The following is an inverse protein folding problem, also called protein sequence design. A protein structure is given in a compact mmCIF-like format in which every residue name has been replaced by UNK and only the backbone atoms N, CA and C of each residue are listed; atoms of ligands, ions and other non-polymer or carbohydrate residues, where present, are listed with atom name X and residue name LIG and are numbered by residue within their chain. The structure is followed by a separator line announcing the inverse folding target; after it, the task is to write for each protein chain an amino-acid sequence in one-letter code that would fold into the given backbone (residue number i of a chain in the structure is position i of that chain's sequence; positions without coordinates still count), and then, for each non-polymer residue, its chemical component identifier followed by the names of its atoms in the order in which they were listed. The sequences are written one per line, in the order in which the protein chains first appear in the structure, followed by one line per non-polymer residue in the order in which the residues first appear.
data_IF_170580113627
#
_entry.id   IF_170580113627
#
_cell.length_a   1.000
_cell.length_b   1.000
_cell.length_c   1.000
_cell.angle_alpha   90.00
_cell.angle_beta   90.00
_cell.angle_gamma   90.00
#
_symmetry.space_group_name_H-M   'P 1'
#
loop_
_entity.id
_entity.type
_entity.pdbx_description
1 polymer ?
#
# COMPACT_ATOMS: atom_id res chain seq x y z
N UNK A 1 8.83 20.59 -8.68
CA UNK A 1 9.94 21.37 -9.16
C UNK A 1 10.97 21.76 -8.30
N UNK A 2 11.61 20.62 -7.32
CA UNK A 2 12.63 21.16 -6.03
C UNK A 2 13.76 21.27 -6.76
N UNK A 3 13.93 22.85 -7.03
CA UNK A 3 15.61 23.30 -7.20
C UNK A 3 16.38 24.28 -6.56
N UNK A 4 17.50 23.07 -5.90
CA UNK A 4 17.98 23.38 -4.96
C UNK A 4 19.24 24.25 -5.28
N UNK A 5 19.23 25.67 -5.74
CA UNK A 5 20.43 26.49 -6.19
C UNK A 5 21.87 26.32 -5.64
N UNK A 6 21.73 26.23 -4.03
CA UNK A 6 23.12 25.76 -3.84
C UNK A 6 23.62 24.47 -3.80
N UNK A 7 22.99 23.57 -3.89
CA UNK A 7 23.46 22.34 -4.08
C UNK A 7 24.13 21.75 -5.31
N UNK A 8 23.07 22.62 -6.56
CA UNK A 8 23.99 22.82 -8.04
C UNK A 8 25.31 23.38 -8.07
N UNK A 9 25.11 24.49 -7.21
CA UNK A 9 26.68 25.39 -7.42
C UNK A 9 27.80 24.58 -6.24
N UNK A 10 27.39 23.82 -5.92
CA UNK A 10 28.56 22.84 -4.99
C UNK A 10 28.68 21.31 -5.82
N UNK A 11 27.71 20.91 -6.25
CA UNK A 11 28.24 19.60 -7.69
C UNK A 11 29.06 19.98 -8.58
N UNK A 12 28.40 21.39 -9.00
CA UNK A 12 29.20 21.91 -10.28
C UNK A 12 30.80 22.26 -9.79
N UNK A 13 31.13 22.53 -8.64
CA UNK A 13 32.49 22.83 -8.13
C UNK A 13 32.82 21.48 -7.93
N UNK A 14 32.21 20.32 -7.81
CA UNK A 14 32.90 18.84 -6.77
C UNK A 14 33.53 18.60 -8.84
N UNK A 15 32.36 18.61 -9.40
CA UNK A 15 32.73 18.18 -10.52
C UNK A 15 33.97 18.71 -11.22
N UNK A 16 34.34 19.75 -11.05
CA UNK A 16 35.52 20.29 -12.02
C UNK A 16 36.98 20.13 -11.09
N UNK A 17 36.69 19.90 -9.37
CA UNK A 17 37.69 19.43 -8.88
C UNK A 17 38.01 17.99 -9.44
N UNK A 18 37.21 16.94 -9.61
CA UNK A 18 37.12 15.22 -9.97
C UNK A 18 37.85 15.69 -11.42
N UNK A 19 37.61 16.40 -12.32
CA UNK A 19 38.20 16.69 -14.04
C UNK A 19 39.61 16.46 -13.60
N UNK A 20 39.59 17.99 -12.61
CA UNK A 20 40.76 18.44 -12.44
C UNK A 20 41.97 17.31 -11.85
N UNK A 21 41.03 16.17 -10.84
CA UNK A 21 42.36 15.14 -11.01
C UNK A 21 42.66 14.29 -11.27
N UNK A 22 41.36 13.99 -12.02
CA UNK A 22 41.43 12.68 -13.07
C UNK A 22 42.11 13.14 -14.52
N UNK A 23 42.64 14.33 -14.55
CA UNK A 23 43.20 14.38 -15.49
C UNK A 23 44.65 13.97 -15.15
N UNK A 24 45.66 13.87 -14.36
CA UNK A 24 46.64 13.84 -13.60
C UNK A 24 46.83 12.68 -12.97
N UNK A 25 46.00 11.02 -13.03
CA UNK A 25 46.58 10.47 -12.24
C UNK A 25 45.57 8.95 -12.90
N UNK A 26 46.02 7.75 -12.99
CA UNK A 26 45.28 6.32 -12.85
C UNK A 26 43.83 6.24 -12.06
N UNK A 27 42.51 7.55 -12.34
CA UNK A 27 41.58 7.09 -11.28
C UNK A 27 41.17 5.48 -11.37
N UNK A 28 41.02 5.03 -9.85
CA UNK A 28 39.83 4.22 -9.49
C UNK A 28 38.61 4.03 -10.16
N UNK A 29 38.34 2.92 -10.71
CA UNK A 29 37.03 2.63 -11.18
C UNK A 29 35.63 3.23 -10.63
N UNK A 30 35.88 3.57 -9.41
CA UNK A 30 34.78 4.11 -8.49
C UNK A 30 34.66 5.92 -8.93
N UNK A 31 35.66 6.47 -9.26
CA UNK A 31 35.74 7.64 -9.74
C UNK A 31 35.02 8.11 -11.05
N UNK A 32 35.53 7.38 -11.79
CA UNK A 32 35.08 7.54 -13.36
C UNK A 32 33.54 6.96 -13.20
N UNK A 33 33.04 6.12 -12.27
CA UNK A 33 31.45 6.08 -11.84
C UNK A 33 30.83 7.33 -11.72
N UNK A 34 31.13 8.14 -10.31
CA UNK A 34 31.21 9.86 -9.65
C UNK A 34 31.14 10.43 -10.57
N UNK A 35 32.08 10.51 -11.17
CA UNK A 35 32.69 11.78 -12.54
C UNK A 35 31.24 11.44 -13.87
N UNK A 36 30.70 10.18 -13.64
CA UNK A 36 30.03 10.08 -14.64
C UNK A 36 28.65 10.37 -14.24
N UNK A 37 28.17 10.31 -13.30
CA UNK A 37 26.60 10.18 -12.04
C UNK A 37 26.57 11.88 -11.84
N UNK A 38 27.62 12.51 -11.78
CA UNK A 38 28.03 13.95 -11.66
C UNK A 38 27.27 14.73 -12.82
N UNK A 39 28.10 14.33 -13.95
CA UNK A 39 27.40 14.88 -14.99
C UNK A 39 26.26 14.71 -15.84
N UNK A 40 25.53 13.34 -15.78
CA UNK A 40 24.26 13.17 -16.02
C UNK A 40 22.99 13.41 -15.10
N UNK A 41 23.30 13.86 -13.79
CA UNK A 41 22.34 13.66 -12.88
C UNK A 41 21.69 14.75 -13.09
N UNK A 42 22.31 16.16 -13.47
CA UNK A 42 21.91 17.59 -13.19
C UNK A 42 21.86 17.96 -14.69
N UNK A 43 21.89 17.13 -15.78
CA UNK A 43 21.93 17.38 -17.33
C UNK A 43 21.15 17.93 -17.63
N UNK A 44 20.53 18.49 -18.68
CA UNK A 44 19.35 18.64 -19.38
C UNK A 44 18.27 17.53 -19.39
N UNK A 45 17.03 17.89 -19.40
CA UNK A 45 16.01 16.59 -19.45
C UNK A 45 15.73 15.80 -20.94
N UNK A 46 16.52 16.00 -22.14
CA UNK A 46 17.23 15.45 -23.10
C UNK A 46 18.13 14.29 -22.22
N UNK A 47 18.73 14.28 -21.32
CA UNK A 47 19.33 13.29 -21.11
C UNK A 47 18.95 12.10 -20.34
N UNK A 48 18.87 10.85 -21.25
CA UNK A 48 18.00 10.03 -20.63
C UNK A 48 18.64 9.38 -19.08
N UNK A 49 19.77 9.57 -18.73
CA UNK A 49 20.04 9.28 -17.30
C UNK A 49 20.15 10.56 -15.95
N UNK A 50 19.70 11.46 -16.71
CA UNK A 50 19.19 12.68 -16.10
C UNK A 50 18.33 12.81 -14.44
N UNK A 51 18.30 13.18 -13.57
CA UNK A 51 17.42 12.97 -12.49
C UNK A 51 16.15 13.54 -13.05
N UNK A 52 15.49 14.51 -13.66
CA UNK A 52 14.71 14.74 -14.55
C UNK A 52 14.19 13.70 -15.09
N UNK A 53 14.37 13.36 -15.97
CA UNK A 53 14.15 11.62 -17.18
C UNK A 53 14.07 10.93 -16.04
N UNK A 54 15.01 10.51 -15.51
CA UNK A 54 14.66 9.61 -14.15
C UNK A 54 12.99 9.30 -13.41
N UNK A 55 13.25 10.78 -12.62
CA UNK A 55 11.92 10.86 -12.55
C UNK A 55 10.58 11.11 -12.99
N UNK A 56 10.58 11.85 -13.99
CA UNK A 56 9.74 12.29 -15.22
C UNK A 56 9.04 10.43 -15.13
N UNK A 57 9.75 9.62 -15.93
CA UNK A 57 9.76 8.20 -16.37
C UNK A 57 9.15 7.26 -15.11
N UNK A 58 9.65 7.76 -13.81
CA UNK A 58 8.83 7.08 -12.62
C UNK A 58 7.82 7.54 -12.30
N UNK A 59 7.68 8.49 -12.53
CA UNK A 59 5.95 9.28 -12.28
C UNK A 59 5.05 9.46 -13.15
N UNK A 60 5.68 9.05 -14.71
CA UNK A 60 4.51 8.41 -15.70
C UNK A 60 4.10 6.94 -14.99
N UNK A 61 5.13 5.83 -14.86
CA UNK A 61 4.75 4.77 -14.04
C UNK A 61 3.75 4.46 -13.20
N UNK A 62 4.08 5.41 -12.15
CA UNK A 62 3.09 5.99 -10.80
C UNK A 62 2.04 5.83 -11.39
N UNK A 63 1.39 6.89 -12.11
CA UNK A 63 0.46 8.10 -12.34
C UNK A 63 -0.29 6.65 -13.48
N UNK A 64 0.32 5.86 -14.11
CA UNK A 64 -0.18 4.53 -14.61
C UNK A 64 -0.63 3.66 -14.04
N UNK A 65 0.05 3.05 -12.90
CA UNK A 65 -0.33 2.51 -12.15
C UNK A 65 -1.27 2.82 -11.23
N UNK A 66 -1.30 3.94 -10.62
CA UNK A 66 -2.06 4.59 -9.77
C UNK A 66 -3.81 4.79 -10.40
N UNK A 67 -3.87 5.19 -11.45
CA UNK A 67 -4.92 5.05 -12.14
C UNK A 67 -6.13 3.68 -11.94
N UNK A 68 -5.68 2.74 -11.90
CA UNK A 68 -5.77 1.37 -11.72
C UNK A 68 -6.62 0.70 -10.21
N UNK A 69 -6.02 1.71 -9.00
CA UNK A 69 -6.24 1.34 -7.76
C UNK A 69 -7.54 2.72 -7.95
N UNK A 70 -8.82 2.14 -7.79
CA UNK A 70 -10.07 2.38 -6.97
C UNK A 70 -9.77 2.90 -5.54
N UNK A 71 -9.77 3.77 -5.35
CA UNK A 71 -9.73 3.85 -3.50
C UNK A 71 -10.94 4.33 -2.92
N UNK A 72 -12.01 4.96 -3.83
CA UNK A 72 -12.78 5.24 -3.21
C UNK A 72 -14.16 4.08 -3.41
N UNK A 73 -14.13 2.71 -2.58
CA UNK A 73 -14.80 1.79 -2.55
C UNK A 73 -15.43 1.71 -0.93
N UNK A 74 -15.90 2.31 -0.39
CA UNK A 74 -16.70 2.53 0.74
C UNK A 74 -17.84 2.70 0.34
N UNK A 75 -19.33 2.38 0.32
CA UNK A 75 -20.61 2.86 0.35
C UNK A 75 -21.14 2.67 1.63
N UNK A 76 -21.66 3.71 2.22
CA UNK A 76 -22.20 3.95 3.44
C UNK A 76 -23.51 3.51 3.07
N UNK A 77 -24.21 2.26 4.13
CA UNK A 77 -25.90 2.03 3.80
C UNK A 77 -26.20 1.90 5.04
N UNK A 78 -27.82 2.65 4.78
CA UNK A 78 -28.65 2.49 6.16
C UNK A 78 -28.97 1.65 6.82
N UNK A 79 -29.19 0.57 5.83
CA UNK A 79 -29.77 -0.49 6.65
C UNK A 79 -29.13 -2.27 6.32
N UNK A 80 -28.91 -3.35 6.82
CA UNK A 80 -27.87 -4.39 7.03
C UNK A 80 -28.71 -4.88 5.61
N UNK A 81 -30.02 -5.26 5.94
CA UNK A 81 -30.95 -5.67 4.57
C UNK A 81 -30.62 -5.46 3.34
N UNK A 82 -30.42 -4.17 2.62
CA UNK A 82 -29.83 -3.30 1.90
C UNK A 82 -28.22 -3.79 1.58
N UNK A 83 -27.47 -3.70 2.68
CA UNK A 83 -25.93 -3.68 2.05
C UNK A 83 -25.69 -5.50 2.05
N UNK A 84 -26.56 -6.56 2.58
CA UNK A 84 -26.42 -7.85 2.55
C UNK A 84 -26.86 -8.11 0.84
N UNK A 85 -28.20 -7.47 0.18
CA UNK A 85 -28.55 -7.72 -1.17
C UNK A 85 -27.64 -7.02 -2.33
N UNK A 86 -26.86 -5.93 -1.71
CA UNK A 86 -26.06 -5.26 -2.91
C UNK A 86 -24.79 -6.35 -2.31
N UNK A 87 -23.97 -7.09 -1.09
CA UNK A 87 -23.01 -7.70 -1.35
C UNK A 87 -22.85 -8.87 -2.40
N UNK A 88 -24.30 -9.56 -2.41
CA UNK A 88 -24.41 -10.66 -2.98
C UNK A 88 -24.78 -10.44 -4.36
N UNK A 89 -25.43 -8.80 -5.21
CA UNK A 89 -25.05 -8.62 -6.10
C UNK A 89 -23.94 -8.15 -6.45
N UNK A 90 -22.73 -7.89 -5.83
CA UNK A 90 -20.98 -7.59 -5.86
C UNK A 90 -20.43 -8.20 -5.80
N UNK A 91 -21.16 -9.67 -5.37
CA UNK A 91 -20.01 -10.94 -5.08
C UNK A 91 -20.32 -11.15 -6.51
N UNK A 92 -20.96 -11.28 -7.24
CA UNK A 92 -21.39 -12.04 -8.81
C UNK A 92 -20.12 -11.35 -9.39
N UNK A 93 -19.86 -10.11 -9.24
CA UNK A 93 -18.95 -9.31 -10.37
C UNK A 93 -17.83 -9.29 -9.38
N UNK A 94 -16.97 -10.27 -8.13
CA UNK A 94 -15.86 -10.10 -7.67
C UNK A 94 -15.46 -8.78 -7.56
N UNK A 95 -16.60 -7.91 -6.73
CA UNK A 95 -16.19 -6.80 -6.18
C UNK A 95 -16.25 -6.50 -4.77
N UNK A 96 -17.21 -7.15 -3.99
CA UNK A 96 -17.67 -7.87 -2.62
C UNK A 96 -16.14 -7.74 -1.89
N UNK A 97 -16.32 -7.06 -1.03
CA UNK A 97 -14.88 -7.21 -0.06
C UNK A 97 -15.25 -7.61 1.01
N UNK A 98 -15.82 -6.38 2.21
CA UNK A 98 -16.24 -7.02 3.44
C UNK A 98 -17.09 -6.07 3.08
N UNK A 99 -18.59 -6.25 4.89
CA UNK A 99 -19.27 -5.11 4.98
C UNK A 99 -19.26 -5.15 6.63
N UNK A 100 -19.27 -3.76 7.52
CA UNK A 100 -19.43 -3.73 8.53
C UNK A 100 -20.43 -3.27 9.10
N UNK A 101 -21.35 -3.66 10.02
CA UNK A 101 -22.72 -3.38 10.34
C UNK A 101 -22.62 -3.09 11.58
N UNK A 102 -22.92 -2.05 12.28
CA UNK A 102 -22.92 -1.33 13.66
C UNK A 102 -24.73 -1.32 13.90
N UNK A 103 -24.34 -1.97 15.32
CA UNK A 103 -25.45 -2.83 15.93
C UNK A 103 -26.12 -1.70 16.91
N UNK A 104 -27.04 -1.20 17.13
CA UNK A 104 -27.88 -0.09 17.85
C UNK A 104 -27.34 1.59 17.84
N UNK A 105 -26.78 1.77 16.48
CA UNK A 105 -26.34 3.26 16.26
C UNK A 105 -27.93 3.63 16.32
N UNK A 106 -27.93 4.96 16.91
CA UNK A 106 -29.06 6.11 16.43
C UNK A 106 -28.84 7.15 15.02
N UNK A 107 -29.77 7.07 14.63
CA UNK A 107 -29.75 7.61 13.21
C UNK A 107 -28.98 9.24 13.03
N UNK A 108 -29.03 9.86 14.84
CA UNK A 108 -28.41 11.04 14.77
C UNK A 108 -27.22 11.07 15.23
N UNK A 109 -26.74 9.96 15.90
CA UNK A 109 -25.56 9.76 16.26
C UNK A 109 -24.15 10.63 16.03
N UNK A 110 -23.29 11.55 16.65
CA UNK A 110 -22.16 12.25 16.09
C UNK A 110 -20.99 11.50 16.31
N UNK A 111 -21.34 10.36 17.59
CA UNK A 111 -19.92 9.71 17.95
C UNK A 111 -20.59 8.27 18.82
N UNK A 112 -19.92 7.37 18.70
CA UNK A 112 -19.89 6.04 18.73
C UNK A 112 -20.22 6.20 20.01
N UNK A 113 -21.07 5.34 20.94
CA UNK A 113 -21.45 4.62 22.53
C UNK A 113 -20.20 4.35 22.37
N UNK A 114 -20.08 3.71 24.50
CA UNK A 114 -18.92 3.01 24.72
C UNK A 114 -18.89 1.98 24.16
N UNK A 115 -20.09 1.24 25.14
CA UNK A 115 -20.57 0.10 24.22
C UNK A 115 -21.09 -0.17 22.96
N UNK A 116 -20.31 -0.06 21.75
CA UNK A 116 -20.79 -0.50 20.72
C UNK A 116 -20.53 -1.75 20.22
N UNK A 117 -21.66 -2.57 19.28
CA UNK A 117 -21.22 -3.64 19.23
C UNK A 117 -21.08 -3.80 17.49
N UNK A 118 -20.44 -4.14 16.74
CA UNK A 118 -20.54 -4.12 15.17
C UNK A 118 -20.09 -5.51 14.97
N UNK A 119 -20.40 -5.93 13.41
CA UNK A 119 -20.37 -7.45 12.74
C UNK A 119 -20.19 -6.96 11.27
N UNK A 120 -18.96 -7.52 11.43
CA UNK A 120 -17.98 -8.16 10.18
C UNK A 120 -18.88 -8.97 9.22
N UNK A 121 -19.56 -8.14 8.05
CA UNK A 121 -19.75 -10.00 7.42
C UNK A 121 -18.73 -9.55 5.93
N UNK A 122 -17.89 -10.63 5.99
CA UNK A 122 -16.61 -10.76 5.09
C UNK A 122 -17.36 -11.91 4.08
N UNK A 123 -16.78 -11.47 2.73
CA UNK A 123 -16.77 -12.64 1.97
C UNK A 123 -16.52 -13.98 2.15
N UNK A 124 -17.23 -15.16 2.17
CA UNK A 124 -17.58 -16.62 2.92
C UNK A 124 -16.47 -17.04 2.38
N UNK A 125 -15.71 -16.95 1.32
CA UNK A 125 -14.43 -17.98 0.94
C UNK A 125 -13.23 -17.14 1.36
N UNK A 126 -13.22 -15.83 1.57
CA UNK A 126 -11.61 -15.40 2.75
C UNK A 126 -11.99 -15.40 4.20
N UNK A 127 -12.89 -16.07 4.49
CA UNK A 127 -13.38 -16.03 6.40
C UNK A 127 -12.94 -17.69 6.40
N UNK A 128 -12.71 -18.19 7.30
CA UNK A 128 -13.15 -19.69 7.78
C UNK A 128 -14.30 -19.84 8.11
N UNK A 129 -15.03 -20.96 7.70
CA UNK A 129 -16.27 -21.34 8.38
C UNK A 129 -16.53 -21.36 10.07
N UNK A 130 -17.70 -20.67 10.32
CA UNK A 130 -17.67 -21.06 11.80
C UNK A 130 -19.02 -21.71 12.28
N UNK A 131 -18.89 -22.92 11.24
CA UNK A 131 -19.67 -24.51 11.45
C UNK A 131 -18.73 -25.10 12.86
N UNK A 132 -17.38 -25.19 12.92
CA UNK A 132 -16.44 -25.65 13.50
C UNK A 132 -15.53 -24.93 13.95
N UNK A 133 -15.20 -25.07 15.40
CA UNK A 133 -14.26 -24.12 15.98
C UNK A 133 -12.77 -25.22 15.82
N UNK A 134 -12.96 -26.18 16.14
CA UNK A 134 -11.18 -26.94 15.98
C UNK A 134 -11.20 -27.77 15.15
N UNK A 135 -10.31 -27.89 14.68
CA UNK A 135 -9.72 -29.03 13.34
C UNK A 135 -9.72 -30.60 13.85
N UNK A 136 -10.05 -31.27 12.36
CA UNK A 136 -9.92 -32.53 12.57
C UNK A 136 -8.91 -33.22 13.60
N UNK A 137 -9.42 -34.00 14.72
CA UNK A 137 -8.18 -34.74 15.06
C UNK A 137 -7.68 -35.44 14.21
N UNK A 138 -7.66 -35.83 13.56
CA UNK A 138 -7.02 -36.51 12.38
C UNK A 138 -5.65 -35.52 11.49
N UNK A 139 -6.03 -34.40 11.77
CA UNK A 139 -4.87 -33.31 11.41
C UNK A 139 -3.67 -33.58 12.37
N UNK A 140 -2.57 -33.78 11.69
CA UNK A 140 -1.48 -34.26 12.86
C UNK A 140 -0.36 -32.72 12.37
N UNK A 141 -0.61 -32.19 11.23
CA UNK A 141 0.41 -31.37 10.71
C UNK A 141 -0.11 -29.91 10.83
N UNK A 142 0.73 -29.08 11.03
CA UNK A 142 0.45 -27.57 11.56
C UNK A 142 -0.48 -26.96 10.58
N UNK A 143 -1.26 -25.96 10.32
CA UNK A 143 -2.10 -25.36 10.24
C UNK A 143 -1.25 -23.74 9.65
N UNK A 144 -0.31 -23.84 8.68
CA UNK A 144 0.49 -22.64 7.87
C UNK A 144 0.24 -22.71 6.84
N UNK A 145 -1.04 -22.83 5.74
CA UNK A 145 -0.74 -22.50 4.62
C UNK A 145 -1.30 -20.96 4.66
N UNK A 146 -1.39 -20.49 3.77
CA UNK A 146 -1.60 -18.78 3.95
C UNK A 146 -3.15 -18.97 3.64
N UNK A 147 -3.96 -19.42 2.25
CA UNK A 147 -4.81 -19.22 1.36
C UNK A 147 -6.09 -20.29 2.14
N UNK A 148 -5.52 -21.08 3.10
CA UNK A 148 -6.76 -21.76 3.67
C UNK A 148 -6.67 -21.98 4.83
N UNK A 149 -5.48 -21.72 5.93
CA UNK A 149 -5.46 -21.99 7.02
C UNK A 149 -5.59 -20.36 7.98
N UNK A 150 -4.89 -19.77 7.15
CA UNK A 150 -4.35 -18.35 7.67
C UNK A 150 -5.24 -17.43 7.20
N UNK A 151 -6.54 -17.72 6.51
CA UNK A 151 -7.63 -16.82 5.57
C UNK A 151 -7.76 -15.26 6.45
N UNK A 152 -7.77 -15.06 7.99
CA UNK A 152 -8.03 -14.08 8.70
C UNK A 152 -6.71 -13.07 8.56
N UNK A 153 -6.06 -13.53 8.17
CA UNK A 153 -4.56 -12.55 8.83
C UNK A 153 -4.39 -12.12 6.78
N UNK A 154 -4.64 -13.45 5.85
CA UNK A 154 -4.53 -13.37 4.44
C UNK A 154 -5.41 -12.46 4.06
N UNK A 155 -6.44 -12.36 3.79
CA UNK A 155 -7.55 -11.87 3.23
C UNK A 155 -8.42 -10.51 4.43
N UNK A 156 -7.06 -10.42 5.60
CA UNK A 156 -7.84 -9.15 6.42
C UNK A 156 -8.22 -8.74 6.65
N UNK A 157 -8.98 -9.96 7.90
CA UNK A 157 -10.48 -9.58 8.34
C UNK A 157 -9.69 -9.23 9.70
N UNK A 158 -8.32 -9.72 9.86
CA UNK A 158 -8.06 -9.40 11.40
C UNK A 158 -8.01 -7.79 11.57
N UNK A 159 -6.96 -7.91 10.54
CA UNK A 159 -7.15 -5.55 10.32
C UNK A 159 -8.55 -5.06 10.68
N UNK A 160 -9.41 -5.54 10.33
CA UNK A 160 -10.35 -4.97 10.62
C UNK A 160 -10.71 -5.21 12.07
N UNK A 161 -10.48 -6.22 12.78
CA UNK A 161 -11.27 -6.35 14.15
C UNK A 161 -10.09 -5.12 15.30
N UNK A 162 -8.38 -5.25 14.46
CA UNK A 162 -7.82 -4.34 15.16
C UNK A 162 -8.26 -2.75 15.50
N UNK A 163 -8.82 -2.44 14.07
CA UNK A 163 -8.89 -1.09 13.83
C UNK A 163 -9.98 -0.25 14.43
N UNK A 164 -11.58 -1.47 15.25
CA UNK A 164 -12.61 -0.86 15.28
C UNK A 164 -12.77 -1.23 16.86
N UNK A 165 -11.07 -2.30 17.39
CA UNK A 165 -10.97 -2.81 19.07
C UNK A 165 -10.02 -1.88 19.80
N UNK A 166 -11.06 -0.91 20.49
CA UNK A 166 -9.97 0.13 21.08
C UNK A 166 -8.73 -0.65 22.27
N UNK A 167 -9.31 -1.83 22.53
CA UNK A 167 -8.13 -3.24 23.31
C UNK A 167 -7.30 -3.35 22.66
N UNK A 168 -6.53 -2.79 21.27
CA UNK A 168 -5.59 -3.75 20.96
C UNK A 168 -4.48 -2.45 20.61
N UNK A 169 -4.43 -1.60 20.90
CA UNK A 169 -3.09 -0.49 21.17
C UNK A 169 -2.48 -1.29 22.41
N UNK A 170 -1.47 -2.51 22.11
CA UNK A 170 -0.45 -2.31 22.97
C UNK A 170 0.79 -1.14 22.72
#
# INVERSE_FOLDING_TARGET
MFYFPKLLLALSNLLALIKAYTEHEEVPKFVKTVEFVLEHIFGPPTDPYSFGAVTKNVTEMVNRYSSCFLLDRFVIVANESVMEDAAVCLTDYQQYFTGIVIVNMTDNATEFEPLTTYKIRHLFSFVDSTSYYTDSPRRVFDRNAPFNDLKYLTYGFSFLQGKYSPLWTC
#
